data_IF_738069291347
#
_entry.id   IF_738069291347
#
_cell.length_a   1.000
_cell.length_b   1.000
_cell.length_c   1.000
_cell.angle_alpha   90.00
_cell.angle_beta   90.00
_cell.angle_gamma   90.00
#
_symmetry.space_group_name_H-M   'P 1'
#
loop_
_entity.id
_entity.type
_entity.pdbx_description
1 polymer ?
#
# COMPACT_ATOMS: atom_id res chain seq x y z
N UNK A 1 -10.90 -7.04 -28.19
CA UNK A 1 -9.31 -5.94 -28.31
C UNK A 1 -8.95 -5.70 -29.62
N UNK A 2 -9.11 -4.18 -29.24
CA UNK A 2 -8.12 -3.49 -29.93
C UNK A 2 -7.33 -4.38 -30.91
N UNK A 3 -7.13 -4.19 -32.51
CA UNK A 3 -6.37 -5.37 -33.36
C UNK A 3 -4.88 -4.50 -32.87
N UNK A 4 -4.76 -3.43 -32.86
CA UNK A 4 -3.52 -3.01 -32.60
C UNK A 4 -2.88 -3.26 -31.30
N UNK A 5 -3.40 -4.33 -30.27
CA UNK A 5 -3.11 -4.57 -29.26
C UNK A 5 -2.42 -5.85 -29.32
N UNK A 6 -2.92 -6.86 -30.09
CA UNK A 6 -2.39 -8.15 -30.28
C UNK A 6 -1.05 -8.49 -29.99
N UNK A 7 -0.58 -9.25 -29.96
CA UNK A 7 0.95 -9.46 -29.43
C UNK A 7 1.98 -8.58 -28.84
N UNK A 8 1.05 -7.47 -28.37
CA UNK A 8 1.91 -5.96 -27.88
C UNK A 8 1.57 -5.87 -26.08
N UNK A 9 0.33 -6.59 -25.84
CA UNK A 9 -0.37 -6.34 -24.14
C UNK A 9 -1.31 -7.72 -24.06
N UNK A 10 -1.95 -7.17 -22.93
CA UNK A 10 -2.94 -7.61 -22.62
C UNK A 10 -4.43 -7.28 -21.90
N UNK A 11 -5.36 -7.06 -21.78
CA UNK A 11 -6.18 -6.02 -21.48
C UNK A 11 -7.26 -7.17 -20.76
N UNK A 12 -7.13 -7.53 -18.96
CA UNK A 12 -8.03 -8.68 -18.34
C UNK A 12 -9.00 -7.76 -17.54
N UNK A 13 -9.92 -8.52 -17.31
CA UNK A 13 -11.08 -7.75 -16.02
C UNK A 13 -9.88 -7.65 -14.86
N UNK A 14 -9.32 -8.34 -14.64
CA UNK A 14 -8.82 -8.60 -12.93
C UNK A 14 -7.19 -9.09 -13.38
N UNK A 15 -6.15 -8.80 -12.41
CA UNK A 15 -5.14 -9.29 -12.44
C UNK A 15 -4.69 -9.41 -10.88
N UNK A 16 -3.77 -10.36 -10.66
CA UNK A 16 -3.43 -10.91 -9.50
C UNK A 16 -2.30 -9.51 -9.00
N UNK A 17 -2.54 -8.21 -8.61
CA UNK A 17 -1.62 -7.03 -8.82
C UNK A 17 -0.29 -7.64 -8.49
N UNK A 18 -0.35 -8.01 -7.14
CA UNK A 18 1.05 -8.34 -6.43
C UNK A 18 2.17 -9.38 -7.25
N UNK A 19 1.30 -10.13 -7.69
CA UNK A 19 2.25 -11.53 -8.53
C UNK A 19 2.51 -10.90 -9.97
N UNK A 20 1.75 -9.46 -10.53
CA UNK A 20 2.54 -8.74 -11.64
C UNK A 20 3.47 -7.43 -11.12
N UNK A 21 3.46 -7.39 -9.78
CA UNK A 21 4.57 -6.31 -9.81
C UNK A 21 5.59 -6.69 -9.16
N UNK A 22 6.02 -8.25 -9.02
CA UNK A 22 6.74 -9.12 -8.23
C UNK A 22 7.56 -9.54 -9.82
N UNK A 23 7.25 -9.38 -10.67
CA UNK A 23 8.42 -9.67 -12.37
C UNK A 23 8.60 -8.01 -12.65
N UNK A 24 9.73 -8.51 -12.61
CA UNK A 24 11.15 -7.62 -12.82
C UNK A 24 10.97 -6.43 -14.28
N UNK A 25 10.14 -6.71 -14.71
CA UNK A 25 9.78 -6.35 -16.15
C UNK A 25 8.62 -5.44 -16.15
N UNK A 26 7.90 -4.83 -14.97
CA UNK A 26 7.22 -4.02 -14.47
C UNK A 26 7.14 -2.83 -14.03
N UNK A 27 6.85 -1.82 -14.90
CA UNK A 27 6.40 -0.47 -14.18
C UNK A 27 4.95 -0.74 -13.91
N UNK A 28 4.99 0.85 -13.68
CA UNK A 28 3.37 0.61 -12.55
C UNK A 28 2.63 2.17 -12.44
N UNK A 29 1.32 2.40 -13.60
CA UNK A 29 0.87 3.26 -13.61
C UNK A 29 -0.46 3.00 -13.02
N UNK A 30 -0.73 3.67 -11.98
CA UNK A 30 -1.71 3.72 -10.64
C UNK A 30 -2.28 5.26 -10.72
N UNK A 31 -3.53 4.90 -10.07
CA UNK A 31 -4.31 5.85 -9.54
C UNK A 31 -3.87 6.41 -7.98
N UNK A 32 -3.10 5.53 -7.23
CA UNK A 32 -2.19 5.67 -6.10
C UNK A 32 -3.47 5.43 -5.00
N UNK A 33 -4.30 4.35 -5.10
CA UNK A 33 -4.44 3.89 -4.30
C UNK A 33 -3.42 3.48 -3.34
N UNK A 34 -4.31 4.07 -1.43
CA UNK A 34 -3.48 3.20 -0.24
C UNK A 34 -2.92 1.44 -0.49
N UNK A 35 -3.65 0.78 -0.85
CA UNK A 35 -3.61 -0.65 -0.81
C UNK A 35 -2.49 -0.93 -2.21
N UNK A 36 -2.65 -0.42 -3.30
CA UNK A 36 -1.38 -0.72 -4.84
C UNK A 36 -0.02 0.03 -4.04
N UNK A 37 -0.33 1.55 -3.69
CA UNK A 37 1.02 2.05 -2.63
C UNK A 37 1.56 1.05 -2.31
N UNK A 38 0.96 0.31 -1.46
CA UNK A 38 1.86 -0.54 -0.45
C UNK A 38 2.29 -1.60 -0.79
N UNK A 39 1.56 -2.43 -1.60
CA UNK A 39 1.78 -3.82 -2.61
C UNK A 39 3.48 -3.32 -3.42
N UNK A 40 2.93 -1.96 -4.39
CA UNK A 40 4.23 -1.05 -5.14
C UNK A 40 5.59 -1.29 -4.43
N UNK A 41 5.07 -0.46 -2.82
CA UNK A 41 6.94 -0.42 -2.18
C UNK A 41 6.84 -1.42 -1.96
N UNK A 42 6.52 -3.00 -1.21
CA UNK A 42 6.55 -4.40 -0.97
C UNK A 42 7.08 -5.04 -1.73
N UNK A 43 7.31 -4.92 -3.01
CA UNK A 43 7.31 -5.35 -4.39
C UNK A 43 8.58 -4.55 -5.61
N UNK A 44 8.92 -3.26 -4.71
CA UNK A 44 10.04 -2.46 -4.99
C UNK A 44 9.91 -1.88 -6.63
N UNK A 45 8.71 -2.14 -6.35
CA UNK A 45 8.33 -1.36 -8.27
C UNK A 45 7.66 0.41 -8.27
N UNK A 46 8.78 1.39 -8.86
CA UNK A 46 8.39 2.98 -9.19
C UNK A 46 6.90 2.61 -9.67
N UNK A 47 6.46 4.18 -8.99
CA UNK A 47 5.21 4.32 -9.97
C UNK A 47 4.98 5.43 -10.29
N UNK A 48 3.82 5.69 -11.29
CA UNK A 48 3.60 6.65 -12.30
C UNK A 48 2.24 7.15 -11.67
N UNK A 49 1.71 7.83 -10.52
CA UNK A 49 0.47 8.60 -10.07
C UNK A 49 -0.24 9.37 -11.08
N UNK A 50 -1.66 8.99 -11.20
CA UNK A 50 -2.71 9.71 -11.94
C UNK A 50 -4.01 9.69 -11.01
N UNK A 51 -3.94 10.65 -9.97
CA UNK A 51 -4.94 10.34 -8.78
C UNK A 51 -6.05 10.43 -9.68
N UNK A 52 -7.47 10.29 -9.37
CA UNK A 52 -8.58 10.88 -9.44
C UNK A 52 -9.71 11.26 -8.28
N UNK A 53 -9.59 10.82 -7.01
CA UNK A 53 -10.47 11.35 -5.51
C UNK A 53 -9.45 11.26 -4.26
N UNK A 54 -10.43 11.76 -3.54
CA UNK A 54 -9.59 11.66 -2.02
C UNK A 54 -8.52 11.96 -2.02
N UNK A 55 -8.28 10.63 -0.84
CA UNK A 55 -6.78 10.45 -0.51
C UNK A 55 -5.61 10.14 -1.45
N UNK A 56 -6.25 9.82 -3.00
CA UNK A 56 -5.14 9.59 -3.42
C UNK A 56 -4.16 10.54 -4.35
N UNK A 57 -4.99 12.13 -4.37
CA UNK A 57 -4.14 13.07 -4.76
C UNK A 57 -2.58 13.16 -3.47
N UNK A 58 -2.94 12.98 -2.25
CA UNK A 58 -2.47 12.99 -1.20
C UNK A 58 -0.98 11.92 -1.30
N UNK A 59 -1.31 10.28 -1.41
CA UNK A 59 -1.25 9.46 -1.67
C UNK A 59 0.25 9.55 -2.79
N UNK A 60 -0.11 10.70 -3.83
CA UNK A 60 0.86 11.24 -5.16
C UNK A 60 1.76 11.35 -4.85
N UNK A 61 1.29 12.44 -4.03
CA UNK A 61 2.42 14.04 -3.56
C UNK A 61 3.24 13.03 -2.12
N UNK A 62 2.94 12.12 -1.31
CA UNK A 62 4.06 11.23 -0.45
C UNK A 62 4.95 10.87 -1.32
N UNK A 63 3.67 9.68 -2.76
CA UNK A 63 4.93 9.07 -3.85
C UNK A 63 5.99 9.79 -4.76
N UNK A 64 5.99 11.22 -5.04
CA UNK A 64 6.49 11.99 -6.18
C UNK A 64 7.61 12.64 -5.40
N UNK A 65 6.86 13.48 -3.65
CA UNK A 65 7.66 14.66 -3.55
C UNK A 65 8.53 14.22 -1.88
N UNK A 66 7.59 13.08 -1.10
CA UNK A 66 8.30 13.32 0.31
C UNK A 66 9.23 11.87 -0.09
N UNK A 67 8.71 10.78 -0.69
CA UNK A 67 9.26 9.29 -0.20
C UNK A 67 10.23 9.52 -1.96
N UNK A 68 9.60 10.32 -3.33
CA UNK A 68 10.26 10.17 -4.36
C UNK A 68 10.66 9.12 -5.12
N UNK A 69 9.66 7.81 -4.65
CA UNK A 69 9.94 6.15 -5.46
C UNK A 69 8.54 6.56 -6.35
N UNK A 70 8.37 7.64 -7.45
CA UNK A 70 7.23 7.14 -8.05
C UNK A 70 7.20 9.18 -8.78
N UNK A 71 6.32 9.26 -9.39
CA UNK A 71 6.32 10.55 -10.27
C UNK A 71 4.71 11.02 -9.96
N UNK A 72 4.09 11.63 -9.98
CA UNK A 72 2.97 12.52 -10.36
C UNK A 72 2.68 13.21 -11.56
N UNK A 73 1.74 12.85 -12.18
CA UNK A 73 0.62 12.97 -13.09
C UNK A 73 -0.84 13.48 -12.91
N UNK A 74 -0.58 15.05 -12.86
CA UNK A 74 -1.42 15.96 -12.01
C UNK A 74 -2.40 16.49 -13.08
N UNK A 75 -3.32 15.68 -13.74
CA UNK A 75 -4.42 15.82 -14.85
C UNK A 75 -3.82 15.32 -15.77
N UNK A 76 -2.91 14.92 -15.79
CA UNK A 76 -1.98 15.00 -17.31
C UNK A 76 -2.47 13.59 -17.91
N UNK A 77 -3.71 13.18 -18.70
CA UNK A 77 -4.05 12.23 -19.49
C UNK A 77 -3.40 11.88 -20.60
N UNK A 78 -2.65 12.80 -21.14
CA UNK A 78 -2.59 12.81 -22.64
C UNK A 78 -2.09 12.20 -23.09
N UNK A 79 -1.88 11.26 -24.14
CA UNK A 79 -0.69 10.47 -24.49
C UNK A 79 0.55 10.85 -24.50
N UNK A 80 0.90 12.01 -25.16
CA UNK A 80 2.31 12.16 -24.99
C UNK A 80 2.75 12.60 -23.27
N UNK A 81 2.16 13.24 -22.43
CA UNK A 81 2.77 13.29 -21.23
C UNK A 81 2.81 12.06 -20.36
N UNK A 82 1.78 11.07 -20.68
CA UNK A 82 1.75 9.65 -20.15
C UNK A 82 3.23 8.59 -20.53
N UNK A 83 3.51 8.82 -21.94
CA UNK A 83 4.76 8.44 -22.86
C UNK A 83 6.11 8.79 -22.47
N UNK A 84 5.83 10.52 -22.52
CA UNK A 84 7.05 11.14 -21.18
C UNK A 84 7.50 10.44 -19.78
N UNK A 85 6.44 10.63 -18.99
CA UNK A 85 6.60 9.86 -17.89
C UNK A 85 7.18 8.43 -18.17
N UNK A 86 6.78 7.57 -18.74
CA UNK A 86 7.11 6.37 -19.05
C UNK A 86 8.81 6.28 -19.50
N UNK A 87 8.59 7.16 -20.38
CA UNK A 87 10.38 7.14 -21.06
C UNK A 87 11.29 7.56 -19.86
N UNK A 88 10.90 9.21 -18.75
CA UNK A 88 11.73 9.32 -17.88
C UNK A 88 12.00 8.41 -16.80
N UNK A 89 10.71 7.67 -16.26
CA UNK A 89 11.16 6.64 -15.16
C UNK A 89 11.86 5.46 -15.65
N UNK A 90 11.80 5.24 -17.32
CA UNK A 90 12.14 3.20 -17.57
C UNK A 90 13.91 4.04 -17.95
N UNK A 91 14.10 5.14 -18.69
CA UNK A 91 15.01 5.19 -19.51
C UNK A 91 16.17 6.27 -19.03
N UNK A 92 15.58 7.34 -18.40
CA UNK A 92 16.30 8.24 -17.74
C UNK A 92 16.92 8.22 -16.40
N UNK A 93 18.07 9.30 -16.09
CA UNK A 93 18.82 8.57 -14.72
C UNK A 93 17.43 9.49 -14.01
N UNK A 94 16.76 10.04 -13.96
CA UNK A 94 16.29 10.31 -13.36
C UNK A 94 14.98 9.14 -12.31
N UNK A 95 14.70 7.87 -13.21
CA UNK A 95 14.45 6.74 -13.18
C UNK A 95 15.08 5.84 -12.19
N UNK A 96 16.82 6.24 -12.28
CA UNK A 96 17.55 5.40 -11.75
C UNK A 96 17.46 5.50 -10.37
N UNK A 97 17.53 7.23 -10.27
CA UNK A 97 17.49 7.72 -8.68
C UNK A 97 15.64 7.11 -7.85
N UNK A 98 15.38 7.27 -8.91
CA UNK A 98 13.68 6.67 -8.10
C UNK A 98 13.29 5.61 -7.74
N UNK A 99 14.42 4.28 -8.41
CA UNK A 99 14.79 2.96 -8.34
C UNK A 99 15.92 2.77 -7.09
N UNK A 100 16.49 3.82 -6.54
CA UNK A 100 17.25 3.46 -6.17
C UNK A 100 16.65 3.92 -4.44
N UNK A 101 15.85 5.17 -4.61
CA UNK A 101 14.60 5.25 -3.46
C UNK A 101 14.12 4.41 -2.92
N UNK A 102 13.25 3.87 -4.11
CA UNK A 102 11.89 2.65 -3.94
C UNK A 102 13.17 1.42 -3.59
N UNK A 103 13.92 1.12 -3.61
CA UNK A 103 14.51 -0.32 -3.00
C UNK A 103 15.19 0.00 -1.26
N UNK A 104 15.54 1.67 -1.52
CA UNK A 104 15.90 1.53 0.26
C UNK A 104 14.39 1.48 1.21
N UNK A 105 13.28 2.23 0.82
CA UNK A 105 12.49 2.61 1.54
C UNK A 105 11.03 0.51 1.07
N UNK A 106 11.59 0.04 0.30
CA UNK A 106 11.20 -1.52 0.43
C UNK A 106 11.64 -2.53 1.77
N UNK A 107 13.71 -1.90 1.98
CA UNK A 107 14.24 -2.27 2.53
C UNK A 107 13.78 -1.93 4.10
N UNK A 108 12.97 -0.82 4.32
CA UNK A 108 12.63 -0.20 5.70
C UNK A 108 11.11 -0.65 5.64
N UNK A 109 10.52 -0.65 5.29
CA UNK A 109 9.23 -1.67 5.02
C UNK A 109 9.12 -3.07 5.49
N UNK A 110 9.71 -3.47 4.65
CA UNK A 110 10.71 -5.20 5.34
C UNK A 110 11.16 -5.14 6.55
N UNK A 111 12.00 -4.50 7.28
CA UNK A 111 12.29 -4.19 8.41
C UNK A 111 11.08 -4.18 9.54
N UNK A 112 10.19 -3.21 9.04
CA UNK A 112 9.30 -3.01 9.95
C UNK A 112 8.46 -4.00 10.86
N UNK A 113 8.30 -4.93 9.50
CA UNK A 113 7.18 -6.01 9.61
C UNK A 113 8.11 -7.41 9.81
N UNK A 114 9.05 -7.25 10.08
CA UNK A 114 9.88 -8.53 10.66
C UNK A 114 9.91 -8.74 12.35
N UNK A 115 10.35 -9.87 12.89
CA UNK A 115 10.18 -9.99 14.06
C UNK A 115 10.71 -8.98 15.06
N UNK A 116 10.75 -8.26 16.03
CA UNK A 116 11.26 -7.08 17.29
C UNK A 116 11.04 -5.71 15.74
N UNK A 117 10.56 -5.88 14.64
CA UNK A 117 10.34 -4.54 13.99
C UNK A 117 9.10 -3.64 14.95
N UNK A 118 8.86 -1.95 14.38
CA UNK A 118 8.01 -1.50 14.69
C UNK A 118 6.58 -1.93 14.25
N UNK A 119 6.39 -1.79 13.62
CA UNK A 119 4.86 -2.80 12.51
C UNK A 119 4.75 -4.01 13.28
N UNK A 120 5.99 -4.78 13.55
CA UNK A 120 5.71 -5.90 14.02
C UNK A 120 5.05 -5.85 15.83
N UNK A 121 5.68 -4.83 16.55
CA UNK A 121 5.57 -4.78 18.28
C UNK A 121 3.75 -3.57 18.00
N UNK A 122 3.83 -3.18 17.06
CA UNK A 122 2.46 -2.21 16.95
C UNK A 122 1.41 -3.96 16.67
N UNK A 123 1.53 -4.71 16.38
CA UNK A 123 0.31 -5.26 15.50
C UNK A 123 0.32 -6.30 17.17
N UNK A 124 1.28 -6.95 17.55
CA UNK A 124 1.81 -7.49 18.94
C UNK A 124 0.71 -6.50 20.55
N UNK A 125 1.10 -4.98 20.40
CA UNK A 125 0.45 -4.51 21.20
C UNK A 125 -0.95 -4.72 21.01
N UNK A 126 -1.46 -4.43 19.72
CA UNK A 126 -2.70 -4.28 19.35
C UNK A 126 -4.01 -5.71 19.45
N UNK A 127 -3.01 -6.91 19.67
CA UNK A 127 -3.86 -8.17 20.12
C UNK A 127 -3.37 -8.10 21.40
N UNK A 128 -2.99 -7.81 22.19
CA UNK A 128 -2.26 -8.01 23.58
C UNK A 128 -3.42 -6.84 23.96
N UNK A 129 -3.55 -5.78 23.68
CA UNK A 129 -4.78 -4.84 24.28
C UNK A 129 -6.47 -5.58 24.21
N UNK A 130 -6.94 -6.66 22.63
CA UNK A 130 -7.75 -6.96 22.32
C UNK A 130 -8.03 -8.14 23.43
N UNK A 131 -6.86 -9.15 23.98
CA UNK A 131 -6.70 -9.83 25.08
C UNK A 131 -7.51 -9.37 26.40
N UNK A 132 -6.61 -8.35 27.05
CA UNK A 132 -7.06 -7.73 28.25
C UNK A 132 -8.20 -7.00 28.19
N UNK A 133 -8.88 -6.35 27.14
CA UNK A 133 -10.21 -5.94 26.92
C UNK A 133 -11.79 -6.81 27.00
N UNK A 134 -11.10 -8.17 26.21
CA UNK A 134 -11.83 -9.30 25.85
C UNK A 134 -12.00 -10.06 27.79
N UNK A 135 -10.57 -10.67 28.50
CA UNK A 135 -10.76 -10.79 29.64
C UNK A 135 -11.13 -9.88 30.75
N UNK A 136 -11.55 -8.87 30.58
CA UNK A 136 -12.30 -7.68 31.47
C UNK A 136 -13.36 -7.35 31.26
N UNK A 137 -14.23 -8.03 29.79
CA UNK A 137 -15.65 -8.42 29.55
C UNK A 137 -15.93 -9.22 30.11
N UNK A 138 -15.36 -10.67 30.07
CA UNK A 138 -16.19 -11.42 30.64
C UNK A 138 -15.91 -11.78 32.01
N UNK A 139 -14.58 -11.26 32.78
CA UNK A 139 -14.92 -10.79 34.07
C UNK A 139 -16.02 -9.63 34.68
N UNK A 140 -16.48 -8.45 33.75
CA UNK A 140 -17.56 -7.48 33.76
C UNK A 140 -18.84 -8.51 33.83
N UNK A 141 -18.92 -9.85 32.76
CA UNK A 141 -20.17 -10.46 32.64
C UNK A 141 -20.23 -10.97 34.01
N UNK A 142 -19.39 -11.84 34.42
CA UNK A 142 -19.30 -12.65 35.54
C UNK A 142 -19.56 -11.95 37.01
N UNK A 143 -18.85 -10.85 36.77
CA UNK A 143 -19.19 -9.60 38.17
C UNK A 143 -20.85 -9.75 37.92
N UNK A 144 -21.41 -9.05 37.11
CA UNK A 144 -22.93 -8.79 36.28
C UNK A 144 -23.63 -10.02 37.16
N UNK A 145 -23.25 -11.32 36.33
CA UNK A 145 -24.08 -12.84 36.52
C UNK A 145 -23.97 -12.85 38.34
N UNK A 146 -22.68 -12.85 39.12
CA UNK A 146 -22.82 -12.63 40.05
C UNK A 146 -23.51 -11.92 41.45
N UNK A 147 -23.69 -10.43 40.51
CA UNK A 147 -24.49 -9.46 41.38
C UNK A 147 -25.79 -9.50 41.14
N UNK A 148 -25.95 -9.94 39.91
CA UNK A 148 -27.60 -10.90 39.90
C UNK A 148 -27.94 -11.87 40.63
N UNK A 149 -26.90 -12.57 41.20
CA UNK A 149 -27.27 -13.16 42.23
C UNK A 149 -27.65 -12.41 43.76
N UNK A 150 -26.52 -11.67 43.62
CA UNK A 150 -27.10 -10.58 44.92
C UNK A 150 -28.06 -9.41 45.31
N UNK A 151 -29.23 -9.97 44.63
CA UNK A 151 -30.33 -8.84 44.40
C UNK A 151 -31.98 -9.95 44.98
N UNK A 152 -31.32 -10.92 45.63
CA UNK A 152 -32.18 -11.79 45.94
C UNK A 152 -31.54 -12.15 48.20
N UNK A 153 -31.38 -10.94 48.76
CA UNK A 153 -31.53 -10.68 50.25
C UNK A 153 -31.78 -9.53 50.27
N UNK A 154 -33.00 -9.11 51.04
CA UNK A 154 -32.83 -7.95 51.69
C UNK A 154 -31.57 -7.41 52.51
#
# INVERSE_FOLDING_TARGET
MPKDIVGKGRIVKWAPLQVVLNHRAVGFLTHGGWNSTVESICEGVPMICLPFIWDQMLNARFVSEIWVVGMHLEGQIERNEIERAVRRLILETEGEAIREKMEFLKEKVLRSVKENGSAYRSLEYLILIRYHLSINYECLLLLHKKNECLLLFF
#
